data_IF_716290097187
#
_entry.id   IF_716290097187
#
_cell.length_a   1.000
_cell.length_b   1.000
_cell.length_c   1.000
_cell.angle_alpha   90.00
_cell.angle_beta   90.00
_cell.angle_gamma   90.00
#
_symmetry.space_group_name_H-M   'P 1'
#
loop_
_entity.id
_entity.type
_entity.pdbx_description
1 polymer ?
#
# COMPACT_ATOMS: atom_id res chain seq x y z
N UNK A 1 -6.26 12.09 -33.86
CA UNK A 1 -5.49 10.97 -33.06
C UNK A 1 -5.93 10.22 -32.50
N UNK A 2 -5.72 9.10 -31.96
CA UNK A 2 -6.34 8.75 -31.32
C UNK A 2 -4.72 8.35 -29.62
N UNK A 3 -5.63 8.42 -29.15
CA UNK A 3 -4.31 8.58 -27.91
C UNK A 3 -4.62 7.23 -26.59
N UNK A 4 -3.56 6.74 -26.88
CA UNK A 4 -3.63 5.29 -25.84
C UNK A 4 -2.97 5.38 -24.42
N UNK A 5 -3.54 5.24 -23.40
CA UNK A 5 -2.37 4.73 -22.04
C UNK A 5 -1.50 4.58 -22.28
N UNK A 6 -0.85 3.57 -23.40
CA UNK A 6 0.26 2.90 -23.47
C UNK A 6 1.25 4.68 -23.93
N UNK A 7 0.75 5.43 -24.43
CA UNK A 7 1.08 6.18 -25.01
C UNK A 7 1.34 8.16 -23.82
N UNK A 8 1.02 7.62 -23.06
CA UNK A 8 1.15 8.14 -21.97
C UNK A 8 0.48 7.60 -20.75
N UNK A 9 1.32 6.61 -20.12
CA UNK A 9 1.36 6.52 -18.50
C UNK A 9 0.80 7.82 -17.31
N UNK A 10 0.08 7.76 -16.50
CA UNK A 10 -0.34 8.51 -15.41
C UNK A 10 1.01 9.46 -15.24
N UNK A 11 1.59 10.39 -16.03
CA UNK A 11 2.75 11.25 -16.02
C UNK A 11 3.21 11.84 -14.92
N UNK A 12 2.31 11.37 -13.69
CA UNK A 12 1.97 12.13 -12.29
C UNK A 12 1.30 13.48 -11.91
N UNK A 13 0.22 13.55 -13.14
CA UNK A 13 -0.19 15.38 -13.53
C UNK A 13 1.35 16.16 -14.45
N UNK A 14 2.00 15.68 -14.33
CA UNK A 14 3.02 16.78 -14.97
C UNK A 14 2.80 16.89 -16.60
N UNK A 15 3.30 18.35 -16.77
CA UNK A 15 2.70 19.10 -18.06
C UNK A 15 3.51 18.03 -19.08
N UNK A 16 2.88 17.80 -19.84
CA UNK A 16 3.05 16.72 -21.01
C UNK A 16 3.55 17.98 -22.21
N UNK A 17 4.46 17.32 -23.23
CA UNK A 17 4.54 18.12 -24.70
C UNK A 17 3.44 18.24 -26.00
N UNK A 18 2.20 16.82 -24.77
CA UNK A 18 1.30 17.11 -26.14
C UNK A 18 0.28 17.81 -25.09
N UNK A 19 -1.01 18.80 -25.44
CA UNK A 19 -1.84 19.08 -24.90
C UNK A 19 -2.49 17.89 -24.03
N UNK A 20 -3.24 17.85 -23.01
CA UNK A 20 -4.20 17.08 -22.61
C UNK A 20 -5.38 16.84 -23.07
N UNK A 21 -5.92 16.01 -23.19
CA UNK A 21 -7.68 15.89 -24.33
C UNK A 21 -8.55 15.99 -23.16
N UNK A 22 -9.44 17.66 -23.73
CA UNK A 22 -10.42 17.71 -22.94
C UNK A 22 -11.45 16.89 -23.20
N UNK A 23 -12.36 16.11 -22.04
CA UNK A 23 -13.61 15.79 -22.13
C UNK A 23 -14.48 16.40 -21.48
N UNK A 24 -15.55 16.64 -22.34
CA UNK A 24 -16.67 17.87 -21.91
C UNK A 24 -17.15 17.01 -20.92
N UNK A 25 -17.96 17.61 -19.83
CA UNK A 25 -18.64 16.85 -18.59
C UNK A 25 -19.75 16.06 -19.19
N UNK A 26 -20.79 16.88 -20.21
CA UNK A 26 -21.73 15.92 -20.46
C UNK A 26 -21.26 14.95 -21.63
N UNK A 27 -20.47 14.52 -22.25
CA UNK A 27 -19.93 13.49 -22.84
C UNK A 27 -19.30 12.41 -21.68
N UNK A 28 -18.58 12.71 -21.07
CA UNK A 28 -17.74 11.79 -19.88
C UNK A 28 -19.39 11.26 -19.40
N UNK A 29 -20.39 12.01 -18.93
CA UNK A 29 -21.30 11.57 -18.27
C UNK A 29 -22.51 10.38 -18.99
N UNK A 30 -22.42 10.82 -20.37
CA UNK A 30 -23.47 9.86 -21.13
C UNK A 30 -22.38 9.09 -21.47
N UNK A 31 -21.22 8.25 -21.50
CA UNK A 31 -20.36 7.60 -22.06
C UNK A 31 -19.91 6.26 -20.83
N UNK A 32 -20.15 7.14 -19.40
CA UNK A 32 -19.77 6.17 -18.20
C UNK A 32 -18.66 6.53 -17.64
N UNK A 33 -17.98 7.38 -18.01
CA UNK A 33 -16.44 7.88 -17.69
C UNK A 33 -16.65 8.60 -16.38
N UNK A 34 -15.68 7.71 -15.18
CA UNK A 34 -15.86 8.58 -14.20
C UNK A 34 -14.22 9.08 -13.71
N UNK A 35 -13.86 10.13 -13.12
CA UNK A 35 -12.58 10.41 -12.63
C UNK A 35 -11.49 9.16 -12.40
N UNK A 36 -10.47 8.59 -12.40
CA UNK A 36 -9.76 7.81 -12.56
C UNK A 36 -9.65 6.66 -13.43
N UNK A 37 -10.72 6.70 -14.75
CA UNK A 37 -10.48 5.97 -16.05
C UNK A 37 -9.57 6.20 -16.77
N UNK A 38 -8.60 4.72 -17.29
CA UNK A 38 -8.28 4.97 -18.62
C UNK A 38 -9.30 5.10 -19.70
N UNK A 39 -8.81 6.53 -20.15
CA UNK A 39 -9.98 5.88 -21.84
C UNK A 39 -9.13 6.16 -23.31
N UNK A 40 -9.93 5.17 -23.71
CA UNK A 40 -8.76 5.03 -25.05
C UNK A 40 -9.96 5.87 -26.07
N UNK A 41 -9.21 7.50 -26.72
CA UNK A 41 -10.08 8.35 -27.59
C UNK A 41 -9.60 8.82 -28.48
N UNK A 42 -10.40 8.66 -29.60
CA UNK A 42 -10.15 10.23 -30.93
C UNK A 42 -10.55 11.15 -30.37
N UNK A 43 -9.21 12.48 -30.35
CA UNK A 43 -9.08 13.78 -30.20
C UNK A 43 -8.92 14.56 -31.44
N UNK A 44 -9.24 15.81 -31.76
CA UNK A 44 -9.16 16.85 -32.77
C UNK A 44 -8.00 17.82 -31.82
N UNK A 45 -7.07 18.23 -32.37
CA UNK A 45 -5.91 19.26 -31.95
C UNK A 45 -6.09 20.35 -32.84
N UNK A 46 -5.99 21.28 -32.15
CA UNK A 46 -6.13 22.51 -32.45
C UNK A 46 -5.19 23.38 -31.83
N UNK A 47 -4.26 24.19 -32.36
CA UNK A 47 -3.01 24.78 -31.60
C UNK A 47 -2.77 24.59 -30.49
N UNK A 48 -3.10 24.51 -29.27
CA UNK A 48 -2.68 24.17 -28.07
C UNK A 48 -3.48 23.47 -27.23
N UNK A 49 -4.61 23.27 -27.86
CA UNK A 49 -5.97 22.71 -27.51
C UNK A 49 -6.05 21.48 -28.09
N UNK A 50 -6.62 20.06 -27.39
CA UNK A 50 -6.95 18.56 -27.77
C UNK A 50 -8.34 18.62 -27.46
N UNK A 51 -9.31 18.25 -28.01
CA UNK A 51 -10.69 17.90 -27.56
C UNK A 51 -10.93 16.74 -28.16
N UNK A 52 -12.00 15.65 -27.08
CA UNK A 52 -12.08 14.51 -27.38
C UNK A 52 -13.51 14.64 -27.80
N UNK A 53 -13.22 13.78 -29.28
CA UNK A 53 -14.23 13.66 -30.14
C UNK A 53 -14.71 12.19 -30.68
N UNK A 54 -14.36 11.65 -29.63
CA UNK A 54 -15.01 10.23 -29.48
C UNK A 54 -14.34 8.98 -28.65
N UNK A 55 -15.12 8.41 -27.81
CA UNK A 55 -14.33 7.81 -26.48
C UNK A 55 -14.57 6.09 -27.64
N UNK A 56 -13.67 5.29 -27.28
CA UNK A 56 -13.62 4.07 -27.88
C UNK A 56 -13.68 2.84 -27.23
N UNK A 57 -12.89 3.25 -26.00
CA UNK A 57 -12.70 1.90 -24.78
C UNK A 57 -12.28 2.91 -23.70
N UNK A 58 -12.84 2.27 -22.26
CA UNK A 58 -12.71 3.14 -21.23
C UNK A 58 -12.54 1.79 -20.03
N UNK A 59 -11.08 1.89 -19.67
CA UNK A 59 -10.40 0.63 -18.86
C UNK A 59 -10.25 -0.74 -19.82
N UNK A 60 -10.19 -0.31 -20.80
CA UNK A 60 -10.45 -1.57 -21.97
C UNK A 60 -11.91 -2.49 -22.16
N UNK A 61 -12.70 -2.24 -22.05
CA UNK A 61 -14.24 -2.16 -22.15
C UNK A 61 -14.68 -1.04 -23.10
N UNK A 62 -15.68 -1.39 -23.65
CA UNK A 62 -16.92 -0.71 -24.27
C UNK A 62 -16.84 0.09 -23.68
N UNK A 63 -17.84 1.72 -24.31
CA UNK A 63 -18.42 2.18 -23.18
C UNK A 63 -19.93 1.91 -22.45
N UNK A 64 -20.35 1.20 -23.48
CA UNK A 64 -21.96 0.09 -23.08
C UNK A 64 -21.59 -0.75 -21.72
N UNK A 65 -20.55 -1.33 -21.73
CA UNK A 65 -19.92 -1.57 -20.45
C UNK A 65 -19.42 -1.18 -19.30
N UNK A 66 -19.22 -0.23 -19.66
CA UNK A 66 -18.35 0.71 -18.91
C UNK A 66 -19.56 1.70 -18.23
N UNK A 67 -20.63 1.77 -18.75
CA UNK A 67 -22.13 2.22 -18.39
C UNK A 67 -22.80 1.71 -17.25
N UNK A 68 -22.59 0.08 -17.60
CA UNK A 68 -23.53 -1.06 -16.92
C UNK A 68 -22.16 -1.78 -15.60
N UNK A 69 -20.80 -1.13 -15.38
CA UNK A 69 -20.71 -1.73 -14.69
C UNK A 69 -20.77 -0.87 -13.09
N UNK A 70 -20.54 -1.52 -11.78
CA UNK A 70 -21.22 -0.81 -10.49
C UNK A 70 -20.48 -0.19 -9.91
N UNK A 71 -20.50 0.99 -9.23
CA UNK A 71 -20.15 1.91 -8.16
C UNK A 71 -19.83 1.60 -7.25
N UNK A 72 -17.94 1.72 -7.09
CA UNK A 72 -17.57 0.95 -5.90
C UNK A 72 -18.11 1.05 -4.57
N UNK A 73 -18.68 2.00 -4.01
CA UNK A 73 -19.71 2.25 -3.15
C UNK A 73 -20.72 1.80 -2.71
N UNK A 74 -21.42 0.55 -3.94
CA UNK A 74 -21.91 -0.28 -4.14
C UNK A 74 -21.79 -1.68 -4.02
N UNK A 75 -20.37 -1.96 -3.88
CA UNK A 75 -19.54 -3.21 -3.68
C UNK A 75 -20.11 -3.53 -1.74
N UNK A 76 -19.77 -4.78 -2.01
CA UNK A 76 -20.60 -4.93 -0.50
C UNK A 76 -19.14 -5.49 0.32
N UNK A 77 -18.98 -4.31 1.67
CA UNK A 77 -17.52 -4.66 2.15
C UNK A 77 -17.54 -5.87 3.27
N UNK A 78 -16.50 -6.54 3.10
CA UNK A 78 -16.31 -7.94 3.72
C UNK A 78 -15.04 -7.71 4.43
N UNK A 79 -14.89 -8.77 5.57
CA UNK A 79 -13.42 -8.83 6.30
C UNK A 79 -12.65 -9.63 5.07
N UNK A 80 -11.21 -9.24 5.10
CA UNK A 80 -10.06 -9.88 4.50
C UNK A 80 -10.06 -11.52 4.72
N UNK A 81 -10.68 -12.71 3.20
CA UNK A 81 -10.17 -13.93 4.07
C UNK A 81 -9.58 -14.35 2.46
N UNK A 82 -8.77 -13.79 1.67
CA UNK A 82 -8.14 -14.25 0.69
C UNK A 82 -6.37 -13.25 1.52
N UNK A 83 -5.81 -14.09 2.27
CA UNK A 83 -4.11 -14.19 2.34
C UNK A 83 -3.06 -13.51 0.80
N UNK A 84 -2.84 -13.06 0.85
CA UNK A 84 -1.57 -11.81 0.18
C UNK A 84 -0.20 -12.53 0.78
N UNK A 85 0.12 -13.87 -0.25
CA UNK A 85 1.07 -14.64 0.06
C UNK A 85 2.51 -13.21 -0.67
N UNK A 86 3.23 -13.39 0.63
CA UNK A 86 4.40 -12.53 0.92
C UNK A 86 5.83 -13.06 0.60
N UNK A 87 6.04 -14.61 0.72
CA UNK A 87 6.72 -14.88 1.05
C UNK A 87 7.66 -15.33 -0.90
N UNK A 88 8.94 -14.77 -0.83
CA UNK A 88 9.55 -15.44 -1.89
C UNK A 88 11.60 -15.76 -1.68
N UNK A 89 11.90 -16.75 -2.79
CA UNK A 89 13.03 -17.24 -2.07
C UNK A 89 14.49 -15.92 -1.96
N UNK A 90 14.69 -16.14 -0.64
CA UNK A 90 16.05 -14.90 -0.31
C UNK A 90 15.53 -14.26 0.06
N UNK A 91 13.98 -13.83 0.30
CA UNK A 91 13.08 -12.82 0.68
C UNK A 91 12.67 -12.75 2.23
N UNK A 92 13.92 -12.61 3.28
CA UNK A 92 13.41 -13.01 4.54
C UNK A 92 11.90 -11.88 5.47
N UNK A 93 12.51 -10.24 4.87
CA UNK A 93 11.52 -9.88 5.12
C UNK A 93 9.68 -10.29 4.83
N UNK A 94 9.46 -10.82 3.56
CA UNK A 94 8.27 -11.26 3.36
C UNK A 94 8.06 -12.35 4.20
N UNK A 95 8.57 -13.11 4.74
CA UNK A 95 8.60 -14.11 5.28
C UNK A 95 8.28 -13.76 6.60
N UNK A 96 9.01 -12.85 7.45
CA UNK A 96 8.67 -12.30 8.94
C UNK A 96 7.28 -11.76 8.53
N UNK A 97 6.78 -11.00 7.64
CA UNK A 97 5.34 -10.45 7.68
C UNK A 97 4.57 -11.69 7.42
N UNK A 98 4.90 -12.66 6.72
CA UNK A 98 3.47 -13.77 6.43
C UNK A 98 3.35 -14.66 7.88
N UNK A 99 4.27 -13.86 8.57
CA UNK A 99 4.26 -14.81 10.20
C UNK A 99 3.83 -13.52 10.97
N UNK A 100 4.07 -12.40 11.00
CA UNK A 100 3.57 -11.40 12.32
C UNK A 100 3.06 -10.43 11.78
N UNK A 101 2.25 -10.33 10.75
CA UNK A 101 1.72 -9.10 10.10
C UNK A 101 0.79 -9.99 8.63
N UNK A 102 -0.14 -10.77 8.67
CA UNK A 102 -0.37 -11.59 7.44
C UNK A 102 -1.47 -10.25 6.75
N UNK A 103 -1.00 -9.74 5.61
CA UNK A 103 -1.57 -9.01 4.68
C UNK A 103 -3.17 -9.67 3.62
N UNK A 104 -4.71 -9.80 4.07
CA UNK A 104 -5.39 -10.19 3.18
C UNK A 104 -5.67 -8.89 1.68
N UNK A 105 -5.99 -10.04 0.89
CA UNK A 105 -6.59 -8.62 -0.23
C UNK A 105 -7.97 -7.90 0.73
N UNK A 106 -7.63 -6.76 0.17
CA UNK A 106 -8.73 -5.52 0.86
C UNK A 106 -8.13 -4.92 2.59
N UNK A 107 -7.33 -5.40 2.78
CA UNK A 107 -6.40 -5.34 4.03
C UNK A 107 -6.19 -3.09 3.94
N UNK A 108 -6.31 -2.96 5.18
CA UNK A 108 -6.10 -1.95 5.88
C UNK A 108 -4.82 -1.02 6.70
N UNK A 109 -3.62 -1.49 5.63
CA UNK A 109 -2.13 -1.79 6.54
C UNK A 109 -1.45 -0.65 6.58
N UNK A 110 -0.64 -0.19 7.55
CA UNK A 110 -0.07 0.86 8.19
C UNK A 110 1.53 0.31 8.57
N UNK A 111 2.14 1.13 7.21
CA UNK A 111 4.05 0.47 7.75
C UNK A 111 4.40 2.13 8.72
N UNK A 112 3.85 1.67 10.16
CA UNK A 112 4.32 2.88 10.89
C UNK A 112 6.23 2.64 11.18
N UNK A 113 6.39 4.11 10.64
CA UNK A 113 8.07 3.99 10.52
C UNK A 113 8.79 5.48 11.41
N UNK A 114 9.63 5.02 11.72
CA UNK A 114 10.63 5.72 12.21
C UNK A 114 11.69 6.38 10.61
N UNK A 115 12.36 7.85 10.47
CA UNK A 115 13.51 7.96 10.01
C UNK A 115 14.24 7.14 9.79
N UNK A 116 14.30 6.37 8.70
CA UNK A 116 15.77 5.49 8.15
C UNK A 116 15.62 3.80 9.31
N UNK A 117 14.24 3.67 9.27
CA UNK A 117 13.98 2.60 10.23
C UNK A 117 14.05 0.93 8.74
N UNK A 118 14.18 1.93 7.64
CA UNK A 118 13.80 0.27 6.27
C UNK A 118 12.29 0.55 5.66
N UNK A 119 12.18 1.73 5.73
CA UNK A 119 10.26 1.72 5.27
C UNK A 119 9.93 1.45 3.55
N UNK A 120 11.18 2.11 3.21
CA UNK A 120 10.81 1.88 1.30
C UNK A 120 11.59 0.46 0.73
N UNK A 121 12.82 -0.39 2.04
CA UNK A 121 12.47 -1.74 2.03
C UNK A 121 11.76 -2.93 1.59
N UNK A 122 10.71 -2.37 3.09
CA UNK A 122 9.75 -3.24 3.51
C UNK A 122 8.54 -2.98 2.68
N UNK A 123 8.25 -1.85 1.89
CA UNK A 123 7.38 -1.37 1.10
C UNK A 123 7.59 -2.43 -0.52
N UNK A 124 9.08 -2.00 -0.37
CA UNK A 124 9.44 -2.98 -2.07
C UNK A 124 9.00 -4.05 -2.22
N UNK A 125 9.77 -4.74 -0.77
CA UNK A 125 9.69 -6.64 -0.89
C UNK A 125 8.22 -6.61 -0.87
N UNK A 126 6.92 -5.94 -0.11
CA UNK A 126 6.07 -6.47 -0.03
C UNK A 126 5.37 -6.41 -1.68
N UNK A 127 5.73 -5.23 -2.43
CA UNK A 127 5.18 -5.40 -3.97
C UNK A 127 6.09 -6.11 -5.26
N UNK A 128 7.43 -6.47 -5.14
CA UNK A 128 8.10 -7.56 -5.24
C UNK A 128 7.08 -9.02 -4.92
N UNK A 129 7.13 -8.76 -3.74
CA UNK A 129 6.17 -10.11 -3.22
C UNK A 129 4.48 -10.82 -4.27
N UNK A 130 3.80 -9.16 -4.26
CA UNK A 130 2.61 -9.33 -5.31
C UNK A 130 3.08 -9.50 -6.42
N UNK A 131 3.87 -8.72 -6.82
CA UNK A 131 3.81 -9.26 -8.34
C UNK A 131 4.60 -10.49 -8.71
N UNK A 132 5.52 -11.50 -8.12
CA UNK A 132 5.75 -12.44 -7.98
C UNK A 132 4.75 -13.57 -7.70
N UNK A 133 3.84 -13.20 -6.69
CA UNK A 133 2.81 -14.79 -6.04
C UNK A 133 1.17 -14.47 -6.64
N UNK A 134 0.77 -13.20 -6.80
CA UNK A 134 -0.30 -12.42 -7.59
C UNK A 134 -0.30 -11.87 -8.66
N UNK A 135 0.31 -12.11 -9.64
CA UNK A 135 0.50 -11.77 -10.80
C UNK A 135 -0.89 -10.93 -11.46
N UNK A 136 -2.25 -11.47 -11.66
CA UNK A 136 -3.16 -10.86 -11.79
C UNK A 136 -3.50 -9.67 -11.01
N UNK A 137 -3.23 -9.90 -9.97
CA UNK A 137 -3.39 -8.39 -8.86
C UNK A 137 -2.83 -7.02 -9.66
N UNK A 138 -3.77 -6.10 -9.75
CA UNK A 138 -3.21 -4.81 -9.95
C UNK A 138 -2.09 -4.04 -8.97
N UNK A 139 -1.09 -3.64 -9.44
CA UNK A 139 0.08 -3.31 -8.53
C UNK A 139 0.24 -1.66 -8.56
N UNK A 140 -0.01 -0.86 -7.69
CA UNK A 140 0.31 0.45 -7.73
C UNK A 140 0.24 1.12 -6.61
N UNK A 141 1.58 2.12 -7.15
CA UNK A 141 2.55 2.61 -6.25
C UNK A 141 2.32 4.34 -6.24
N UNK A 142 2.33 4.90 -5.32
CA UNK A 142 2.05 6.19 -5.22
C UNK A 142 2.92 6.82 -4.22
N UNK A 143 3.82 7.56 -5.07
CA UNK A 143 5.45 7.89 -4.34
C UNK A 143 4.86 9.41 -3.90
N UNK A 144 4.47 9.98 -2.67
CA UNK A 144 4.44 11.59 -2.82
C UNK A 144 5.21 12.55 -1.49
N UNK A 145 5.62 13.19 -2.65
CA UNK A 145 6.65 14.35 -1.99
C UNK A 145 8.28 13.60 -1.70
N UNK A 146 8.34 12.25 -2.67
CA UNK A 146 9.34 11.52 -2.14
C UNK A 146 10.89 12.26 -2.85
N UNK A 147 12.12 11.79 -2.31
CA UNK A 147 13.58 12.32 -3.50
C UNK A 147 13.11 11.80 -4.77
N UNK A 148 13.63 12.77 -5.60
CA UNK A 148 13.94 11.86 -7.14
C UNK A 148 14.32 10.83 -7.13
N UNK A 149 15.87 11.23 -6.67
CA UNK A 149 16.62 9.98 -6.60
C UNK A 149 15.97 8.13 -6.10
N UNK A 150 15.47 8.70 -4.83
CA UNK A 150 14.54 7.28 -4.46
C UNK A 150 13.46 6.98 -4.93
N UNK A 151 12.87 7.94 -5.76
CA UNK A 151 11.33 7.43 -6.18
C UNK A 151 12.21 6.86 -7.68
N UNK A 152 12.67 7.32 -8.32
CA UNK A 152 13.68 6.46 -9.70
C UNK A 152 14.21 5.45 -9.16
N UNK A 153 14.74 5.27 -7.83
CA UNK A 153 15.46 3.59 -7.54
C UNK A 153 13.98 2.82 -7.08
N UNK A 154 12.95 3.22 -6.49
CA UNK A 154 12.14 2.19 -6.24
C UNK A 154 11.03 1.58 -7.58
N UNK A 155 10.87 2.54 -8.44
CA UNK A 155 10.52 2.30 -9.73
C UNK A 155 11.35 1.84 -10.50
N UNK A 156 12.59 1.81 -10.33
CA UNK A 156 13.27 0.60 -11.44
C UNK A 156 13.48 -0.84 -10.56
N UNK A 157 13.41 -0.80 -8.96
CA UNK A 157 13.38 -1.75 -8.85
C UNK A 157 12.02 -3.25 -8.88
N UNK A 158 11.47 -2.53 -9.44
CA UNK A 158 9.74 -2.76 -9.43
C UNK A 158 9.98 -3.11 -11.48
N UNK A 159 9.91 -4.56 -11.43
CA UNK A 159 9.44 -4.76 -12.87
C UNK A 159 8.37 -4.22 -13.57
N UNK A 160 8.16 -3.78 -14.98
CA UNK A 160 6.69 -3.00 -15.17
C UNK A 160 5.47 -3.92 -15.70
N UNK A 161 6.05 -5.20 -15.81
CA UNK A 161 4.81 -6.04 -15.95
C UNK A 161 4.63 -6.98 -15.04
N UNK A 162 4.15 -7.61 -14.64
CA UNK A 162 4.16 -9.06 -13.85
C UNK A 162 4.11 -10.32 -15.15
N UNK A 163 4.48 -11.57 -14.45
CA UNK A 163 4.37 -12.96 -15.23
C UNK A 163 2.93 -12.70 -16.50
N UNK A 164 1.78 -12.06 -16.09
CA UNK A 164 0.53 -12.64 -17.25
C UNK A 164 0.52 -11.16 -17.67
N UNK A 165 1.89 -10.43 -18.22
CA UNK A 165 1.44 -9.17 -18.66
C UNK A 165 0.95 -7.89 -18.08
N UNK A 166 0.17 -8.41 -16.70
CA UNK A 166 -0.48 -7.05 -16.20
C UNK A 166 0.45 -5.93 -15.71
N UNK A 167 0.36 -3.89 -16.14
CA UNK A 167 1.11 -3.81 -15.89
C UNK A 167 1.19 -3.14 -14.08
N UNK A 168 2.32 -2.71 -13.87
CA UNK A 168 2.77 -2.35 -12.53
C UNK A 168 2.78 -0.72 -12.49
N UNK A 169 2.08 -0.10 -12.21
CA UNK A 169 1.79 1.43 -12.13
C UNK A 169 2.75 1.71 -10.70
N UNK A 170 3.93 2.75 -10.94
CA UNK A 170 4.39 3.61 -10.51
C UNK A 170 4.77 4.98 -10.75
N UNK A 171 3.52 5.95 -9.48
CA UNK A 171 3.31 7.32 -10.06
C UNK A 171 4.01 8.32 -8.89
N UNK A 172 4.79 9.41 -9.10
CA UNK A 172 5.58 10.40 -7.68
C UNK A 172 5.41 11.30 -8.23
N UNK A 173 5.35 12.52 -6.84
CA UNK A 173 6.00 13.36 -7.10
C UNK A 173 7.13 13.76 -6.11
N UNK A 174 8.02 14.53 -6.57
CA UNK A 174 8.92 15.17 -5.37
C UNK A 174 8.93 15.86 -4.52
N UNK A 175 9.35 16.53 -3.69
CA UNK A 175 9.50 17.53 -3.01
C UNK A 175 9.41 18.86 -3.12
N UNK A 176 10.21 18.82 -4.48
CA UNK A 176 10.24 20.33 -5.44
C UNK A 176 8.94 20.66 -6.00
N UNK A 177 7.88 19.80 -6.09
CA UNK A 177 6.43 19.42 -6.36
C UNK A 177 5.91 20.78 -5.66
N UNK A 178 4.80 21.04 -6.29
CA UNK A 178 3.72 22.18 -5.64
C UNK A 178 2.65 20.93 -4.35
N UNK A 179 2.34 21.16 -3.30
CA UNK A 179 1.81 20.73 -2.52
C UNK A 179 0.34 20.25 -3.42
N UNK A 180 -0.74 21.11 -3.82
CA UNK A 180 -1.69 20.51 -4.33
C UNK A 180 -1.39 19.50 -5.23
N UNK A 181 -0.11 19.47 -5.85
CA UNK A 181 0.08 18.35 -7.07
C UNK A 181 0.04 16.92 -6.56
N UNK A 182 0.86 17.24 -4.86
CA UNK A 182 1.02 15.89 -4.16
C UNK A 182 -0.25 15.43 -4.13
N UNK A 183 -1.57 16.31 -3.61
CA UNK A 183 -3.21 15.88 -3.02
C UNK A 183 -3.67 15.16 -4.44
N UNK A 184 -3.89 15.99 -5.78
CA UNK A 184 -4.33 15.86 -7.12
C UNK A 184 -3.58 14.44 -7.56
N UNK A 185 -2.34 13.76 -7.22
CA UNK A 185 -2.04 12.75 -8.13
C UNK A 185 -2.25 12.04 -6.86
N UNK A 186 -2.43 11.80 -5.47
CA UNK A 186 -2.92 10.95 -4.46
C UNK A 186 -4.30 10.58 -4.85
N UNK A 187 -5.39 11.46 -4.80
CA UNK A 187 -6.74 11.37 -5.15
C UNK A 187 -7.04 10.80 -6.37
N UNK A 188 -6.46 11.58 -7.72
CA UNK A 188 -6.65 10.65 -8.95
C UNK A 188 -6.08 9.27 -8.66
N UNK A 189 -4.92 8.65 -8.13
CA UNK A 189 -4.20 7.33 -8.38
C UNK A 189 -5.76 6.74 -7.41
N UNK A 190 -6.08 7.14 -6.27
CA UNK A 190 -7.34 6.07 -5.67
C UNK A 190 -8.40 6.01 -6.43
N UNK A 191 -8.84 6.96 -6.87
CA UNK A 191 -10.02 7.32 -8.38
C UNK A 191 -9.70 5.70 -9.03
N UNK A 192 -8.35 5.82 -9.61
CA UNK A 192 -7.74 4.85 -10.59
C UNK A 192 -7.94 3.52 -9.93
N UNK A 193 -7.70 3.15 -8.61
CA UNK A 193 -7.35 1.61 -8.22
C UNK A 193 -8.79 1.73 -7.90
N UNK A 194 -9.86 2.22 -7.59
CA UNK A 194 -11.32 2.41 -7.40
C UNK A 194 -11.75 1.70 -8.66
N UNK A 195 -11.85 2.37 -9.78
CA UNK A 195 -12.23 2.00 -11.45
C UNK A 195 -12.03 0.63 -11.62
N UNK A 196 -10.88 0.05 -11.06
CA UNK A 196 -9.71 -1.21 -11.70
C UNK A 196 -10.35 -2.40 -10.21
N UNK A 197 -11.31 -1.91 -9.43
CA UNK A 197 -11.94 -2.62 -8.36
C UNK A 197 -13.39 -2.58 -8.91
N UNK A 198 -14.08 -1.88 -9.25
CA UNK A 198 -15.29 -1.96 -10.39
C UNK A 198 -15.22 -2.82 -11.37
N UNK A 199 -13.94 -3.12 -12.08
CA UNK A 199 -13.52 -3.85 -13.38
C UNK A 199 -13.38 -5.38 -12.98
N UNK A 200 -13.40 -5.39 -11.36
CA UNK A 200 -13.37 -7.10 -11.26
C UNK A 200 -12.06 -7.14 -10.72
N UNK A 201 -11.27 -6.24 -10.65
CA UNK A 201 -9.66 -6.88 -9.98
C UNK A 201 -9.31 -6.51 -8.43
N UNK A 202 -8.32 -7.37 -8.37
CA UNK A 202 -7.81 -7.13 -6.68
C UNK A 202 -6.57 -6.13 -7.08
N UNK A 203 -7.12 -4.90 -6.16
CA UNK A 203 -5.83 -3.76 -6.40
C UNK A 203 -5.29 -3.63 -5.17
N UNK A 204 -3.68 -3.95 -5.49
CA UNK A 204 -3.05 -3.27 -3.90
C UNK A 204 -2.17 -1.74 -4.44
N UNK A 205 -2.67 -0.82 -3.51
CA UNK A 205 -2.35 0.49 -3.43
C UNK A 205 -1.06 0.89 -2.64
N UNK A 206 -0.06 0.74 -3.15
CA UNK A 206 1.01 0.95 -1.84
C UNK A 206 1.13 2.80 -2.05
N UNK A 207 1.22 2.99 -0.88
CA UNK A 207 1.16 4.51 -0.72
C UNK A 207 2.50 5.18 -0.09
N UNK A 208 3.40 5.86 -0.53
CA UNK A 208 4.73 6.49 0.38
C UNK A 208 5.09 8.16 0.59
N UNK A 209 4.31 8.62 1.16
CA UNK A 209 3.36 8.33 3.03
C UNK A 209 2.58 8.86 2.92
N UNK A 210 1.08 8.39 3.56
CA UNK A 210 -0.30 9.07 3.85
C UNK A 210 0.38 11.01 4.97
N UNK A 211 1.73 10.40 5.65
CA UNK A 211 1.71 11.81 6.44
C UNK A 211 2.32 12.86 5.58
N UNK A 212 2.34 12.48 4.13
CA UNK A 212 2.70 13.51 3.59
C UNK A 212 1.63 13.99 2.84
N UNK A 213 0.73 13.16 2.27
CA UNK A 213 -0.72 13.21 1.88
C UNK A 213 -1.47 14.09 2.69
N UNK A 214 -1.52 13.68 4.12
CA UNK A 214 -2.37 14.57 5.17
C UNK A 214 -1.83 15.77 5.10
N UNK A 215 -0.55 15.96 5.11
CA UNK A 215 0.63 17.26 5.21
C UNK A 215 0.15 18.14 3.75
N UNK A 216 0.17 17.44 2.43
CA UNK A 216 -0.58 18.01 1.41
C UNK A 216 -1.88 19.06 1.69
N UNK A 217 -2.75 17.85 1.97
CA UNK A 217 -4.13 18.50 2.29
C UNK A 217 -4.42 19.50 3.15
N UNK A 218 -3.90 19.30 4.18
CA UNK A 218 -3.82 20.62 5.42
C UNK A 218 -3.29 21.61 4.96
N UNK A 219 -2.18 21.79 4.45
CA UNK A 219 -1.85 22.89 3.22
C UNK A 219 -2.64 23.64 2.03
N UNK A 220 -3.76 22.98 1.61
CA UNK A 220 -4.38 22.93 0.61
C UNK A 220 -6.15 23.59 1.39
N UNK A 221 -5.91 22.98 2.97
CA UNK A 221 -7.31 23.80 3.44
C UNK A 221 -7.29 24.57 4.02
N UNK A 222 -7.47 25.51 3.67
CA UNK A 222 -7.71 27.22 4.08
C UNK A 222 -9.23 27.37 4.46
N UNK A 223 -9.32 28.58 5.41
CA UNK A 223 -10.37 29.39 5.89
C UNK A 223 -11.49 28.37 6.06
N UNK A 224 -13.20 28.12 5.75
CA UNK A 224 -14.02 27.92 6.36
C UNK A 224 -13.94 26.18 6.21
N UNK A 225 -13.15 25.79 5.32
CA UNK A 225 -12.92 23.82 5.03
C UNK A 225 -12.27 24.05 6.00
N UNK A 226 -11.63 24.26 6.90
CA UNK A 226 -10.65 23.68 7.81
C UNK A 226 -11.24 22.76 8.96
N UNK A 227 -12.36 23.71 9.50
CA UNK A 227 -12.67 23.07 10.91
C UNK A 227 -12.77 23.49 12.12
N UNK A 228 -12.07 22.26 12.75
CA UNK A 228 -11.80 22.14 14.38
C UNK A 228 -10.23 21.75 13.79
N UNK A 229 -9.52 22.77 14.56
CA UNK A 229 -7.64 22.33 14.41
C UNK A 229 -7.37 21.62 15.37
N UNK A 230 -6.38 20.75 15.30
CA UNK A 230 -6.32 19.35 16.28
C UNK A 230 -5.19 19.55 17.14
N UNK A 231 -4.92 19.42 17.88
CA UNK A 231 -3.48 19.02 18.64
C UNK A 231 -1.95 19.19 17.37
N UNK A 232 -1.33 19.25 17.31
CA UNK A 232 0.21 19.55 16.56
C UNK A 232 -0.84 20.29 15.05
N UNK A 233 -1.66 21.19 15.26
CA UNK A 233 -1.86 22.28 14.26
C UNK A 233 -2.67 21.72 13.17
N UNK A 234 -2.83 20.17 13.15
CA UNK A 234 -3.81 19.60 12.28
C UNK A 234 -5.10 19.62 11.70
N UNK A 235 -5.66 20.45 10.76
CA UNK A 235 -7.32 20.58 11.31
C UNK A 235 -7.68 19.52 10.82
N UNK A 236 -9.11 19.54 10.99
CA UNK A 236 -9.80 18.25 10.61
C UNK A 236 -10.17 18.31 9.43
N UNK A 237 -10.48 19.46 8.71
CA UNK A 237 -11.00 19.12 7.17
C UNK A 237 -9.83 18.49 6.63
N UNK A 238 -8.55 18.62 6.90
CA UNK A 238 -7.63 18.16 6.22
C UNK A 238 -7.58 16.14 6.32
N UNK A 239 -7.81 15.77 7.56
CA UNK A 239 -7.77 13.96 7.81
C UNK A 239 -8.81 13.70 6.93
N UNK A 240 -9.81 14.52 6.97
CA UNK A 240 -11.38 13.80 6.32
C UNK A 240 -10.87 13.24 4.80
N UNK A 241 -10.20 13.63 3.86
CA UNK A 241 -9.69 12.78 2.43
C UNK A 241 -8.95 11.70 2.75
N UNK A 242 -7.74 11.84 3.63
CA UNK A 242 -7.01 10.63 3.81
C UNK A 242 -7.50 9.94 4.83
N UNK A 243 -8.06 10.00 5.34
CA UNK A 243 -9.10 8.75 6.18
C UNK A 243 -10.27 8.21 5.23
N UNK A 244 -10.61 8.94 4.43
CA UNK A 244 -11.49 8.42 3.22
C UNK A 244 -10.88 7.72 2.19
N UNK A 245 -9.74 7.81 2.21
CA UNK A 245 -8.34 7.46 1.45
C UNK A 245 -8.04 5.89 1.71
N UNK A 246 -7.47 5.93 3.32
CA UNK A 246 -7.20 5.02 3.89
C UNK A 246 -8.17 3.83 3.84
N UNK A 247 -9.16 4.63 4.40
CA UNK A 247 -10.82 3.60 5.05
C UNK A 247 -11.75 3.36 3.05
N UNK A 248 -11.02 3.54 2.29
CA UNK A 248 -11.80 3.33 0.84
C UNK A 248 -11.32 1.61 0.77
N UNK A 249 -10.22 1.21 1.50
CA UNK A 249 -9.74 -0.59 1.64
C UNK A 249 -10.31 -1.46 2.03
N UNK A 250 -11.01 -2.53 0.88
CA UNK A 250 -12.14 -3.09 1.79
C UNK A 250 -11.65 -4.73 0.57
N UNK A 251 -12.04 -5.58 1.01
CA UNK A 251 -12.40 -6.75 0.64
C UNK A 251 -14.20 -7.09 0.15
N UNK A 252 -14.63 -7.59 -0.83
CA UNK A 252 -15.98 -7.15 -1.50
C UNK A 252 -16.51 -8.37 -0.96
N UNK A 253 -17.62 -8.98 -1.00
CA UNK A 253 -18.10 -10.52 -1.16
C UNK A 253 -18.12 -10.59 -2.88
N UNK A 254 -18.52 -9.98 -3.85
CA UNK A 254 -18.36 -9.98 -5.06
C UNK A 254 -17.13 -10.41 -5.62
N UNK A 255 -16.42 -10.35 -4.83
CA UNK A 255 -14.97 -10.93 -5.45
C UNK A 255 -13.76 -10.19 -5.52
N UNK A 256 -13.84 -9.22 -6.20
CA UNK A 256 -12.13 -7.94 -6.20
C UNK A 256 -12.41 -7.21 -4.64
N UNK A 257 -11.15 -6.40 -4.80
CA UNK A 257 -10.74 -5.65 -3.46
C UNK A 257 -9.84 -4.68 -3.77
N UNK A 258 -9.50 -3.67 -2.91
CA UNK A 258 -8.68 -2.53 -2.86
C UNK A 258 -7.98 -2.86 -1.23
N UNK A 259 -6.88 -3.32 -1.97
CA UNK A 259 -5.78 -3.08 -0.39
C UNK A 259 -5.01 -1.91 -0.41
N UNK A 260 -5.04 -1.43 0.81
CA UNK A 260 -4.50 0.03 1.15
C UNK A 260 -3.36 -0.84 1.86
N UNK A 261 -1.66 -0.09 1.43
CA UNK A 261 -0.99 0.04 2.32
C UNK A 261 0.00 1.19 2.12
N UNK A 262 0.49 1.48 3.37
CA UNK A 262 0.34 3.24 3.70
C UNK A 262 1.59 2.89 4.83
N UNK A 263 2.57 3.61 4.23
CA UNK A 263 3.50 4.43 5.22
C UNK A 263 2.64 5.54 6.12
N UNK A 264 3.75 5.17 7.17
CA UNK A 264 3.05 6.91 8.03
C UNK A 264 4.23 7.05 9.16
N UNK A 265 5.05 8.16 9.03
CA UNK A 265 5.90 8.52 9.81
C UNK A 265 5.46 8.83 11.57
N UNK A 266 6.90 8.16 12.37
CA UNK A 266 6.93 8.49 13.57
C UNK A 266 7.74 8.41 14.38
N UNK A 267 7.67 9.32 15.46
CA UNK A 267 9.25 9.57 15.85
C UNK A 267 9.79 10.60 15.40
N UNK A 268 9.09 11.50 14.79
CA UNK A 268 9.57 12.65 14.02
C UNK A 268 9.90 13.65 15.22
N UNK A 269 10.19 14.61 15.27
CA UNK A 269 9.62 16.36 15.94
C UNK A 269 8.69 16.75 15.62
N UNK A 270 7.63 16.22 14.72
CA UNK A 270 6.73 17.04 14.61
C UNK A 270 5.12 16.45 15.17
N UNK A 271 4.42 17.09 16.23
CA UNK A 271 3.46 16.42 16.63
C UNK A 271 2.48 16.51 15.84
N UNK A 272 3.15 17.29 14.54
CA UNK A 272 1.36 17.24 13.71
C UNK A 272 1.25 15.46 13.16
N UNK A 273 2.86 14.54 13.23
CA UNK A 273 2.60 13.55 12.20
C UNK A 273 2.41 12.45 13.14
N UNK A 274 2.60 12.52 14.88
CA UNK A 274 2.06 11.53 16.04
C UNK A 274 0.20 11.76 15.63
N UNK A 275 0.13 12.89 15.71
CA UNK A 275 -1.84 13.40 15.38
C UNK A 275 -1.96 12.38 14.17
N UNK A 276 -1.73 12.40 13.29
CA UNK A 276 -1.75 12.00 11.32
C UNK A 276 -1.74 10.15 11.94
N UNK A 277 -0.83 9.51 13.01
CA UNK A 277 -0.64 7.97 13.02
C UNK A 277 -1.91 8.04 14.28
N UNK A 278 -2.35 8.41 15.04
CA UNK A 278 -3.76 8.01 15.75
C UNK A 278 -4.26 8.44 15.24
N UNK A 279 -4.93 9.42 14.58
CA UNK A 279 -6.21 8.96 13.66
C UNK A 279 -6.26 7.89 12.93
N UNK A 280 -5.39 7.55 12.03
CA UNK A 280 -5.11 6.51 11.18
C UNK A 280 -5.09 5.10 11.78
N UNK A 281 -4.22 4.97 13.16
CA UNK A 281 -4.73 3.95 13.59
C UNK A 281 -6.07 2.98 13.87
N UNK A 282 -6.86 3.93 14.47
CA UNK A 282 -8.40 3.39 14.34
C UNK A 282 -9.21 2.93 13.02
N UNK A 283 -8.50 3.43 11.98
CA UNK A 283 -9.09 3.12 10.64
C UNK A 283 -8.75 1.60 9.81
N UNK A 284 -7.65 1.73 10.08
CA UNK A 284 -6.49 0.60 9.90
C UNK A 284 -7.11 -0.83 10.68
N UNK A 285 -6.97 -2.01 10.05
CA UNK A 285 -6.63 -3.54 10.16
C UNK A 285 -5.52 -4.29 10.59
N UNK A 286 -3.86 -3.67 10.23
CA UNK A 286 -2.94 -4.40 10.14
C UNK A 286 -2.21 -3.05 10.40
N UNK A 287 -1.17 -3.76 11.20
CA UNK A 287 -0.03 -2.36 11.65
C UNK A 287 1.14 -3.00 11.56
N UNK A 288 2.30 -2.81 10.57
CA UNK A 288 3.63 -3.10 10.73
C UNK A 288 4.83 -1.64 11.04
N UNK A 289 5.21 -2.26 12.31
CA UNK A 289 5.98 -1.37 13.44
C UNK A 289 7.53 -1.60 13.27
N UNK A 290 7.76 -0.45 12.66
CA UNK A 290 9.72 -0.13 12.41
C UNK A 290 10.31 0.31 13.71
N UNK A 291 11.62 -0.69 14.16
CA UNK A 291 12.12 -0.10 15.11
C UNK A 291 13.28 0.94 15.19
N UNK A 292 13.39 2.02 15.57
CA UNK A 292 14.87 2.32 15.08
C UNK A 292 15.74 1.52 16.03
N UNK A 293 15.77 1.38 17.08
CA UNK A 293 16.56 0.41 17.90
C UNK A 293 16.95 -0.54 17.08
N UNK A 294 16.52 -1.39 16.39
CA UNK A 294 16.44 -2.40 15.38
C UNK A 294 17.63 -2.02 13.92
N UNK A 295 17.39 -1.18 13.62
CA UNK A 295 17.97 -0.24 12.47
C UNK A 295 19.35 0.09 12.90
N UNK A 296 19.91 0.87 14.51
CA UNK A 296 20.54 1.15 14.59
C UNK A 296 21.55 0.30 14.58
N UNK A 297 21.40 -1.14 15.49
CA UNK A 297 22.17 -2.27 15.61
C UNK A 297 22.21 -2.55 13.84
N UNK A 298 21.88 -2.41 12.95
CA UNK A 298 21.52 -2.95 11.32
C UNK A 298 21.00 -4.19 11.62
N UNK A 299 20.45 -4.47 12.41
CA UNK A 299 19.24 -5.91 12.18
C UNK A 299 18.33 -5.22 11.18
N UNK A 300 18.54 -5.93 10.42
CA UNK A 300 17.04 -5.83 9.39
C UNK A 300 16.21 -7.08 8.47
N UNK A 301 15.20 -7.20 8.60
CA UNK A 301 14.38 -6.05 8.50
C UNK A 301 13.41 -5.64 9.96
N UNK A 302 13.79 -4.15 10.35
CA UNK A 302 13.34 -3.85 11.42
C UNK A 302 12.47 -3.25 12.05
N UNK A 303 11.94 -4.90 11.71
CA UNK A 303 9.89 -4.75 12.66
C UNK A 303 9.93 -5.16 13.75
N UNK A 304 9.56 -4.30 14.86
CA UNK A 304 9.11 -4.95 16.16
C UNK A 304 7.86 -5.84 16.22
N UNK A 305 8.19 -6.98 16.57
CA UNK A 305 7.51 -8.41 16.70
C UNK A 305 6.07 -7.90 17.37
N UNK A 306 6.65 -7.28 18.69
CA UNK A 306 5.38 -7.23 19.57
C UNK A 306 4.37 -5.90 19.62
N UNK A 307 4.89 -4.91 18.70
CA UNK A 307 3.87 -4.51 18.40
C UNK A 307 3.20 -4.22 17.01
N UNK A 308 3.48 -5.22 15.91
CA UNK A 308 3.32 -5.54 14.31
C UNK A 308 2.49 -6.74 14.66
N UNK A 309 1.02 -6.33 13.83
CA UNK A 309 0.07 -7.13 14.04
C UNK A 309 -1.17 -7.23 13.01
N UNK A 310 -1.81 -7.97 13.02
CA UNK A 310 -3.06 -7.77 12.25
C UNK A 310 -4.75 -7.99 12.94
N UNK A 311 -5.46 -7.77 12.72
CA UNK A 311 -7.02 -8.28 13.55
C UNK A 311 -7.54 -8.60 12.46
N UNK A 312 -8.26 -9.47 13.23
CA UNK A 312 -8.83 -11.14 12.46
C UNK A 312 -7.81 -11.96 12.06
N UNK A 313 -6.56 -12.14 12.24
CA UNK A 313 -5.72 -13.01 11.88
C UNK A 313 -5.94 -13.88 11.16
N UNK A 314 -7.03 -14.46 12.09
CA UNK A 314 -7.20 -16.31 11.95
C UNK A 314 -8.38 -16.29 11.21
N UNK A 315 -8.67 -15.28 9.97
CA UNK A 315 -9.24 -15.24 8.54
C UNK A 315 -8.31 -15.45 7.63
N UNK A 316 -6.99 -15.23 7.75
CA UNK A 316 -5.98 -15.15 6.56
C UNK A 316 -5.05 -16.63 6.97
N UNK A 317 -4.90 -16.86 8.29
CA UNK A 317 -4.08 -18.19 8.88
C UNK A 317 -4.94 -19.22 8.96
N UNK A 318 -4.43 -20.50 8.34
CA UNK A 318 -5.06 -21.80 9.05
C UNK A 318 -4.68 -21.73 10.59
N UNK A 319 -6.10 -22.57 11.32
CA UNK A 319 -5.76 -22.62 12.82
C UNK A 319 -4.57 -23.57 13.55
N UNK A 320 -3.95 -24.43 12.27
CA UNK A 320 -2.74 -25.05 13.14
C UNK A 320 -1.46 -24.21 13.28
N UNK A 321 -1.22 -23.65 11.81
CA UNK A 321 -0.57 -22.19 11.66
C UNK A 321 -0.66 -21.46 12.61
N UNK A 322 -1.93 -20.87 13.11
CA UNK A 322 -1.89 -19.84 13.84
C UNK A 322 -1.71 -20.10 14.86
N UNK A 323 -1.80 -21.04 15.95
CA UNK A 323 -1.53 -21.60 16.98
C UNK A 323 0.08 -21.51 17.15
N UNK A 324 0.58 -22.31 15.75
CA UNK A 324 2.51 -22.03 16.09
C UNK A 324 2.77 -20.97 16.20
N UNK A 325 2.03 -19.91 15.08
CA UNK A 325 2.52 -18.42 15.47
C UNK A 325 2.50 -17.74 16.26
N UNK A 326 1.76 -18.03 17.48
CA UNK A 326 1.29 -17.57 18.94
C UNK A 326 2.11 -18.32 19.99
N UNK A 327 2.77 -19.45 19.55
CA UNK A 327 3.70 -19.63 20.25
C UNK A 327 5.12 -19.18 20.05
N UNK A 328 5.44 -18.85 18.54
CA UNK A 328 6.60 -17.96 18.11
C UNK A 328 6.64 -16.64 18.58
N UNK A 329 5.58 -15.87 18.80
CA UNK A 329 5.25 -14.28 19.38
C UNK A 329 5.42 -14.36 20.59
N UNK A 330 5.16 -15.32 21.31
CA UNK A 330 5.59 -15.27 23.11
C UNK A 330 6.93 -15.89 23.40
N UNK A 331 7.71 -16.93 22.34
CA UNK A 331 8.76 -16.82 22.33
C UNK A 331 9.93 -16.44 22.38
N UNK A 332 9.34 -15.10 21.24
CA UNK A 332 10.21 -13.68 20.65
C UNK A 332 10.08 -12.60 22.20
N UNK A 333 8.89 -12.73 22.51
CA UNK A 333 8.43 -12.04 23.68
C UNK A 333 8.87 -12.18 24.90
N UNK A 334 9.47 -13.22 25.04
CA UNK A 334 10.38 -13.80 26.22
C UNK A 334 11.63 -13.27 26.07
N UNK A 335 13.10 -12.75 25.39
CA UNK A 335 13.67 -12.50 25.38
C UNK A 335 13.40 -10.99 25.18
N UNK A 336 14.79 -10.66 26.97
CA UNK A 336 14.76 -9.49 27.04
C UNK A 336 15.53 -8.36 25.80
N UNK A 337 16.45 -8.99 25.40
CA UNK A 337 16.89 -8.19 23.83
C UNK A 337 15.84 -8.10 22.52
N UNK A 338 15.19 -7.19 22.00
CA UNK A 338 14.78 -7.18 21.04
C UNK A 338 15.57 -7.11 19.90
N UNK A 339 17.00 -6.54 19.15
CA UNK A 339 17.85 -6.95 18.59
C UNK A 339 18.37 -8.49 18.67
N UNK A 340 18.49 -9.31 19.60
CA UNK A 340 18.98 -10.40 19.75
C UNK A 340 17.87 -11.76 18.86
N UNK A 341 16.56 -11.47 19.76
CA UNK A 341 15.31 -12.19 19.42
C UNK A 341 14.94 -12.12 17.53
N UNK A 342 15.23 -10.91 16.81
CA UNK A 342 15.23 -10.91 16.00
C UNK A 342 16.08 -11.58 15.11
N UNK A 343 17.38 -11.08 15.04
CA UNK A 343 18.55 -11.59 14.40
C UNK A 343 18.42 -13.73 14.85
N UNK A 344 18.14 -14.02 15.83
CA UNK A 344 17.53 -15.38 15.59
C UNK A 344 16.17 -15.78 15.07
N UNK A 345 15.59 -15.24 15.16
CA UNK A 345 14.43 -15.08 14.02
C UNK A 345 14.77 -15.07 12.69
N UNK A 346 15.38 -14.19 12.47
CA UNK A 346 16.50 -13.92 10.98
C UNK A 346 17.16 -15.39 10.69
N UNK A 347 17.94 -16.33 11.20
CA UNK A 347 18.83 -16.98 11.36
C UNK A 347 17.73 -18.66 11.31
N UNK A 348 16.84 -18.20 11.84
CA UNK A 348 15.88 -19.73 11.52
C UNK A 348 15.05 -19.38 10.28
N UNK A 349 14.96 -18.08 9.92
CA UNK A 349 14.19 -18.28 8.28
C UNK A 349 15.24 -18.46 7.61
N UNK A 350 16.42 -18.08 7.82
CA UNK A 350 17.06 -18.48 6.11
C UNK A 350 17.80 -20.07 5.94
N UNK A 351 17.37 -20.84 7.76
CA UNK A 351 17.98 -22.04 8.00
C UNK A 351 16.86 -22.76 7.26
N UNK A 352 15.28 -22.42 7.01
CA UNK A 352 14.16 -23.16 6.79
C UNK A 352 14.02 -22.85 5.01
N UNK A 353 14.34 -23.64 4.12
CA UNK A 353 13.73 -23.40 3.05
C UNK A 353 12.81 -22.95 2.12
N UNK A 354 11.72 -23.64 3.16
CA UNK A 354 10.22 -23.03 3.02
C UNK A 354 9.36 -22.84 4.19
N UNK A 355 7.85 -22.60 4.32
CA UNK A 355 7.72 -22.28 5.21
C UNK A 355 6.76 -23.23 6.14
N UNK A 356 6.93 -24.53 5.27
CA UNK A 356 6.63 -25.94 6.46
C UNK A 356 7.87 -26.23 6.98
N UNK A 357 8.90 -26.19 7.10
CA UNK A 357 10.40 -26.38 7.51
C UNK A 357 10.29 -25.34 8.89
N UNK A 358 9.88 -24.26 8.08
CA UNK A 358 10.25 -22.96 9.29
C UNK A 358 9.06 -23.27 10.26
N UNK A 359 7.82 -23.46 9.72
CA UNK A 359 6.79 -23.78 10.94
C UNK A 359 7.03 -24.97 12.13
N UNK A 360 7.86 -25.94 11.33
CA UNK A 360 8.62 -26.74 12.26
C UNK A 360 9.36 -26.49 13.32
N UNK A 361 9.87 -26.18 12.60
CA UNK A 361 11.45 -25.20 13.24
C UNK A 361 10.91 -24.43 14.73
N UNK A 362 10.20 -23.73 14.69
CA UNK A 362 9.44 -22.60 14.80
C UNK A 362 8.45 -23.33 16.20
N UNK A 363 7.86 -24.37 16.09
CA UNK A 363 6.95 -25.75 17.06
C UNK A 363 8.35 -26.70 17.75
N UNK A 364 9.38 -27.18 17.37
CA UNK A 364 10.44 -27.76 17.56
C UNK A 364 11.02 -27.13 18.66
N UNK A 365 11.47 -26.16 18.24
CA UNK A 365 12.53 -24.97 19.71
C UNK A 365 11.48 -24.46 21.02
N UNK A 366 10.21 -25.23 20.86
CA UNK A 366 9.72 -24.94 22.09
C UNK A 366 9.66 -25.85 23.37
N UNK A 367 10.68 -26.41 23.87
CA UNK A 367 11.07 -27.26 24.95
C UNK A 367 12.30 -26.30 25.76
N UNK A 368 11.75 -25.92 26.97
CA UNK A 368 13.13 -25.70 27.86
C UNK A 368 14.55 -26.55 27.77
N UNK A 369 15.32 -26.38 27.19
CA UNK A 369 16.62 -26.63 27.41
C UNK A 369 17.52 -25.93 28.36
N UNK A 370 16.69 -26.31 29.65
CA UNK A 370 17.17 -25.82 30.89
C UNK A 370 18.72 -26.10 30.67
N UNK A 371 20.26 -24.86 30.80
CA UNK A 371 21.49 -25.31 30.98
C UNK A 371 21.27 -26.71 31.81
N UNK A 372 21.90 -27.99 31.37
CA UNK A 372 22.24 -28.92 32.38
C UNK A 372 23.48 -28.02 33.30
N UNK A 373 23.13 -27.65 34.22
CA UNK A 373 24.01 -27.55 35.52
C UNK A 373 24.80 -28.87 36.17
N UNK A 374 25.68 -29.37 35.65
CA UNK A 374 26.37 -30.55 35.99
C UNK A 374 26.31 -30.55 37.24
N UNK A 375 26.38 -31.01 38.08
CA UNK A 375 26.66 -31.62 39.34
C UNK A 375 27.43 -32.71 40.01
N UNK A 376 28.25 -32.12 40.80
CA UNK A 376 29.67 -32.53 41.19
C UNK A 376 30.71 -33.41 40.50
#
# INVERSE_FOLDING_TARGET
MVIREAQRPINALAPGTTPDAIVPPGFALSRGVRVGDAVLARVSVTGRTAQTTEIMEIDGHSTAEAVSRPRFDQLTAIYPDRAINLTRPGATTGRVLGLFSPIGFGSRVLVVSPPKAGKTTVLREIGLAVIANHPNARLICCLIGERPEEATEFSRLLPATTSTGTPVEVVATTFDDATSRHAALADLTAERARRLVEDGHDVVLLIDSITRLVRAHNAATTGRGAGRTLSGGVSAGALAPSRRFFGAARATDEGPSLTVIASVLVGTESRQDDVVYEELKGTGNSEIVLSRRLAERRVFPAIDLRATGTRREELLIAPDRLEAIHRARRAVAAYGDAPEAMTRLIETIELAPNDEDLMRRLIGRSGPTAPARGRV
#
